data_IF_075917820451
#
_entry.id   IF_075917820451
#
_cell.length_a   1.000
_cell.length_b   1.000
_cell.length_c   1.000
_cell.angle_alpha   90.00
_cell.angle_beta   90.00
_cell.angle_gamma   90.00
#
_symmetry.space_group_name_H-M   'P 1'
#
loop_
_entity.id
_entity.type
_entity.pdbx_description
1 polymer ?
#
# COMPACT_ATOMS: atom_id res chain seq x y z
N UNK A 1 1.99 20.42 -32.74
CA UNK A 1 0.45 19.63 -33.31
C UNK A 1 0.75 18.29 -33.41
N UNK A 2 -0.16 17.06 -32.40
CA UNK A 2 -0.84 16.04 -32.66
C UNK A 2 0.24 14.92 -32.18
N UNK A 3 -0.05 14.28 -31.38
CA UNK A 3 -0.09 12.58 -30.83
C UNK A 3 0.01 11.22 -31.55
N UNK A 4 0.89 10.37 -31.74
CA UNK A 4 0.12 8.97 -31.66
C UNK A 4 1.77 8.48 -30.83
N UNK A 5 1.15 7.77 -29.75
CA UNK A 5 1.83 6.19 -29.70
C UNK A 5 0.83 5.54 -29.41
N UNK A 6 0.94 3.57 -30.26
CA UNK A 6 0.25 2.91 -30.52
C UNK A 6 0.55 2.38 -28.98
N UNK A 7 -0.15 2.60 -27.91
CA UNK A 7 0.07 1.20 -27.05
C UNK A 7 -0.39 0.10 -27.71
N UNK A 8 0.59 -0.84 -27.53
CA UNK A 8 0.45 -2.96 -28.01
C UNK A 8 1.08 -3.18 -27.04
N UNK A 9 0.08 -4.42 -26.16
CA UNK A 9 1.05 -5.17 -26.18
C UNK A 9 0.91 -5.60 -24.69
N UNK A 10 0.12 -6.63 -23.85
CA UNK A 10 0.44 -7.53 -23.02
C UNK A 10 2.10 -7.88 -22.56
N UNK A 11 2.64 -8.15 -21.77
CA UNK A 11 3.16 -9.13 -21.24
C UNK A 11 3.39 -9.37 -20.01
N UNK A 12 3.16 -10.76 -19.29
CA UNK A 12 3.20 -10.32 -17.64
C UNK A 12 4.82 -11.52 -17.52
N UNK A 13 5.56 -10.53 -16.60
CA UNK A 13 7.12 -11.04 -16.35
C UNK A 13 6.94 -10.43 -14.98
N UNK A 14 7.46 -11.11 -14.10
CA UNK A 14 7.96 -10.72 -12.27
C UNK A 14 8.00 -9.69 -11.56
N UNK A 15 7.74 -10.40 -10.16
CA UNK A 15 7.28 -8.92 -9.34
C UNK A 15 8.40 -8.44 -8.63
N UNK A 16 9.67 -8.63 -9.31
CA UNK A 16 10.90 -7.83 -8.52
C UNK A 16 11.17 -7.02 -9.44
N UNK A 17 10.78 -6.54 -10.65
CA UNK A 17 11.42 -5.04 -11.15
C UNK A 17 10.66 -4.00 -10.94
N UNK A 18 9.40 -3.89 -9.81
CA UNK A 18 8.57 -2.58 -9.97
C UNK A 18 9.07 -1.39 -9.30
N UNK A 19 10.41 -1.02 -9.60
CA UNK A 19 11.23 0.31 -9.67
C UNK A 19 11.32 1.16 -10.50
N UNK A 20 10.12 2.16 -10.42
CA UNK A 20 10.39 3.27 -10.54
C UNK A 20 10.33 4.09 -11.41
N UNK A 21 9.51 3.80 -12.79
CA UNK A 21 9.68 5.29 -13.85
C UNK A 21 8.31 5.57 -14.56
N UNK A 22 7.49 4.22 -14.05
CA UNK A 22 6.02 5.18 -14.95
C UNK A 22 5.43 6.39 -14.07
N UNK A 23 5.73 7.63 -14.59
CA UNK A 23 5.01 8.65 -14.28
C UNK A 23 2.98 8.29 -14.04
N UNK A 24 3.02 8.41 -12.34
CA UNK A 24 1.14 8.33 -12.55
C UNK A 24 0.91 9.31 -12.58
N UNK A 25 -0.15 9.24 -12.97
CA UNK A 25 -1.11 10.58 -12.76
C UNK A 25 -2.12 10.07 -12.04
N UNK A 26 -2.35 10.41 -10.65
CA UNK A 26 -3.19 10.09 -10.06
C UNK A 26 -5.15 10.23 -10.16
N UNK A 27 -4.97 11.61 -11.25
CA UNK A 27 -6.02 11.88 -11.17
C UNK A 27 -7.36 11.08 -11.96
N UNK A 28 -5.78 9.75 -12.83
CA UNK A 28 -6.91 9.06 -13.58
C UNK A 28 -6.32 7.49 -13.30
N UNK A 29 -5.15 7.26 -12.97
CA UNK A 29 -4.46 6.33 -12.16
C UNK A 29 -5.29 5.65 -11.00
N UNK A 30 -5.37 5.99 -10.40
CA UNK A 30 -5.79 6.16 -9.20
C UNK A 30 -7.21 5.86 -8.26
N UNK A 31 -7.99 6.23 -9.27
CA UNK A 31 -9.40 6.39 -9.24
C UNK A 31 -10.38 5.08 -8.59
N UNK A 32 -9.52 4.13 -8.84
CA UNK A 32 -9.88 2.82 -7.75
C UNK A 32 -9.41 2.27 -6.96
N UNK A 33 -8.32 3.28 -6.11
CA UNK A 33 -7.69 3.38 -4.78
C UNK A 33 -6.24 2.34 -5.19
N UNK A 34 -6.44 1.54 -5.95
CA UNK A 34 -4.78 1.13 -6.46
C UNK A 34 -4.28 1.31 -7.75
N UNK A 35 -2.96 1.68 -8.32
CA UNK A 35 -2.50 1.60 -9.42
C UNK A 35 -2.24 0.51 -10.68
N UNK A 36 -2.10 -0.58 -9.35
CA UNK A 36 -1.79 -1.41 -10.43
C UNK A 36 -3.09 -2.52 -10.67
N UNK A 37 -4.11 -1.90 -10.37
CA UNK A 37 -5.65 -2.51 -10.62
C UNK A 37 -5.91 -3.92 -9.93
N UNK A 38 -6.23 -4.90 -10.99
CA UNK A 38 -6.71 -6.17 -10.40
C UNK A 38 -5.10 -6.73 -9.54
N UNK A 39 -4.15 -6.13 -9.93
CA UNK A 39 -2.76 -6.70 -9.38
C UNK A 39 -2.27 -6.42 -7.77
N UNK A 40 -3.25 -5.60 -6.95
CA UNK A 40 -3.17 -5.27 -6.31
C UNK A 40 -2.76 -6.23 -5.05
N UNK A 41 -1.70 -5.47 -4.20
CA UNK A 41 -0.98 -7.07 -3.29
C UNK A 41 -2.10 -7.07 -1.89
N UNK A 42 -2.45 -8.06 -1.64
CA UNK A 42 -3.40 -8.06 -0.01
C UNK A 42 -4.70 -7.17 -0.06
N UNK A 43 -5.29 -8.00 -1.51
CA UNK A 43 -6.33 -7.35 -1.28
C UNK A 43 -7.59 -7.86 -0.27
N UNK A 44 -7.25 -8.77 0.45
CA UNK A 44 -8.12 -9.36 1.12
C UNK A 44 -7.51 -8.69 2.65
N UNK A 45 -6.63 -7.84 2.80
CA UNK A 45 -6.23 -6.85 3.96
C UNK A 45 -7.23 -5.75 4.36
N UNK A 46 -7.16 -5.38 2.84
CA UNK A 46 -8.76 -3.98 2.80
C UNK A 46 -9.69 -4.85 3.20
N UNK A 47 -10.49 -5.54 2.84
CA UNK A 47 -12.03 -5.84 3.44
C UNK A 47 -11.40 -6.32 4.60
N UNK A 48 -10.72 -6.87 5.38
CA UNK A 48 -10.27 -6.69 6.67
C UNK A 48 -10.60 -5.37 7.51
N UNK A 49 -9.66 -4.58 6.84
CA UNK A 49 -9.41 -3.40 7.32
C UNK A 49 -10.85 -2.23 7.34
N UNK A 50 -11.86 -2.46 6.17
CA UNK A 50 -12.87 -1.95 5.86
C UNK A 50 -13.58 -2.64 6.86
N UNK A 51 -13.90 -3.95 7.52
CA UNK A 51 -14.70 -3.89 8.58
C UNK A 51 -14.37 -4.09 9.57
N UNK A 52 -13.09 -3.99 10.17
CA UNK A 52 -12.63 -3.24 11.55
C UNK A 52 -12.31 -1.80 11.96
N UNK A 53 -12.90 -0.80 10.71
CA UNK A 53 -13.28 0.31 10.80
C UNK A 53 -14.61 0.18 10.93
N UNK A 54 -15.35 -0.39 10.24
CA UNK A 54 -17.38 -0.41 10.06
C UNK A 54 -17.11 -0.99 12.15
N UNK A 55 -16.65 -1.25 12.34
CA UNK A 55 -17.31 -2.58 13.73
C UNK A 55 -16.21 -1.83 14.76
N UNK A 56 -15.86 -1.42 14.88
CA UNK A 56 -14.98 -0.47 15.55
C UNK A 56 -14.86 1.04 16.37
N UNK A 57 -15.63 1.14 17.29
CA UNK A 57 -15.66 2.94 17.61
C UNK A 57 -14.68 3.64 17.34
N UNK A 58 -14.20 4.81 16.75
CA UNK A 58 -13.67 6.08 17.12
C UNK A 58 -12.75 5.93 18.91
N UNK A 59 -13.66 5.83 19.67
CA UNK A 59 -13.07 6.02 20.94
C UNK A 59 -12.33 4.22 21.00
N UNK A 60 -12.74 3.16 20.50
CA UNK A 60 -11.88 2.17 20.55
C UNK A 60 -10.82 2.02 19.52
N UNK A 61 -10.82 3.03 18.53
CA UNK A 61 -9.53 2.49 17.87
C UNK A 61 -8.63 3.53 18.95
N UNK A 62 -8.87 4.74 19.35
CA UNK A 62 -8.11 5.20 20.32
C UNK A 62 -7.33 4.71 21.25
N UNK A 63 -7.88 4.12 22.01
CA UNK A 63 -7.96 3.40 23.22
C UNK A 63 -6.81 1.90 22.99
N UNK A 64 -6.80 1.74 21.95
CA UNK A 64 -6.12 0.66 21.02
C UNK A 64 -4.97 1.63 20.29
N UNK A 65 -4.57 2.55 20.31
CA UNK A 65 -3.55 3.60 19.65
C UNK A 65 -2.66 3.47 21.18
N UNK A 66 -3.59 4.34 21.78
CA UNK A 66 -2.70 4.46 23.09
C UNK A 66 -1.92 3.10 23.54
N UNK A 67 -2.80 2.12 23.76
CA UNK A 67 -2.20 0.78 24.06
C UNK A 67 -0.89 0.25 23.43
N UNK A 68 -0.36 0.49 21.71
CA UNK A 68 0.39 0.47 20.96
C UNK A 68 1.30 1.17 21.18
N UNK A 69 1.36 2.68 21.79
CA UNK A 69 2.21 3.56 21.92
C UNK A 69 2.74 3.42 23.14
N UNK A 70 2.31 2.67 24.49
CA UNK A 70 2.63 2.87 25.35
C UNK A 70 3.77 1.21 25.73
N UNK A 71 2.99 0.46 24.33
CA UNK A 71 4.00 -0.99 23.93
C UNK A 71 5.33 -0.54 23.49
N UNK A 72 4.94 0.70 22.42
CA UNK A 72 6.04 0.85 21.61
C UNK A 72 7.34 1.62 22.69
N UNK A 73 6.46 2.67 23.58
CA UNK A 73 7.89 3.12 24.54
C UNK A 73 8.64 2.01 25.76
N UNK A 74 7.85 1.08 26.22
CA UNK A 74 8.73 -0.27 27.02
C UNK A 74 9.46 -0.86 26.26
N UNK A 75 8.88 -1.28 25.05
CA UNK A 75 10.05 -2.36 24.08
C UNK A 75 11.34 -1.70 23.81
N UNK A 76 12.12 -2.50 23.53
CA UNK A 76 14.16 -2.14 23.13
C UNK A 76 13.74 -1.92 21.73
N UNK A 77 14.42 -1.38 21.70
CA UNK A 77 14.58 -0.55 20.44
C UNK A 77 15.25 -1.77 19.38
N UNK A 78 14.18 -2.04 18.62
CA UNK A 78 14.58 -3.35 17.64
C UNK A 78 15.82 -2.49 16.07
N UNK A 79 17.07 -2.99 16.36
CA UNK A 79 17.71 -2.12 15.62
C UNK A 79 18.36 -2.98 14.09
N UNK A 80 17.63 -2.32 12.89
CA UNK A 80 17.41 -3.85 12.05
C UNK A 80 18.59 -3.26 11.10
N UNK A 81 19.68 -3.65 11.23
CA UNK A 81 21.19 -3.28 10.56
C UNK A 81 20.80 -3.97 9.16
N UNK A 82 21.01 -3.56 8.16
CA UNK A 82 20.74 -4.26 6.40
C UNK A 82 22.01 -5.18 6.33
N UNK A 83 21.40 -6.51 6.32
CA UNK A 83 23.15 -7.22 5.91
C UNK A 83 24.02 -7.11 4.68
N UNK A 84 23.70 -5.71 3.88
CA UNK A 84 24.09 -5.65 2.39
C UNK A 84 24.26 -4.20 2.55
N UNK A 85 26.03 -3.94 2.15
CA UNK A 85 26.62 -2.71 2.28
C UNK A 85 27.11 -2.95 0.92
#
# INVERSE_FOLDING_TARGET
>A
MSYIRKGNGARAENIEEVLVNDTVDCARDCVNGCVLGDNCPHREDADRASKFIAETSLDKMLEIAEAARMKKLTEPPKWIIPDDF
#
